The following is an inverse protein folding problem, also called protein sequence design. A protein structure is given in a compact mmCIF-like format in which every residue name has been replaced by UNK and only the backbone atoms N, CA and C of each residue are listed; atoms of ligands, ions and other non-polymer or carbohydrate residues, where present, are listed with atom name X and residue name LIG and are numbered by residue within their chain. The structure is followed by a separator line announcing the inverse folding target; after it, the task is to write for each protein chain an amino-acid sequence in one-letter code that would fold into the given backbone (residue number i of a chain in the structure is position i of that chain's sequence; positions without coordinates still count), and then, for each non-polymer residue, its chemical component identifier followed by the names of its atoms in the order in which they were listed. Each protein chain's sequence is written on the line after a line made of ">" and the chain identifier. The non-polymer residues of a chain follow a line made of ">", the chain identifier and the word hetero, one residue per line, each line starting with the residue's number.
data_IF_506467098846
#
_entry.id   IF_506467098846
#
_cell.length_a   1.000
_cell.length_b   1.000
_cell.length_c   1.000
_cell.angle_alpha   90.00
_cell.angle_beta   90.00
_cell.angle_gamma   90.00
#
_symmetry.space_group_name_H-M   'P 1'
#
loop_
_entity.id
_entity.type
_entity.pdbx_description
1 polymer ?
#
# COMPACT_ATOMS: atom_id res chain seq x y z
N UNK A 1 39.65 13.21 20.89
CA UNK A 1 39.30 11.31 20.18
C UNK A 1 38.44 10.69 20.82
N UNK A 2 37.95 10.59 21.84
CA UNK A 2 36.74 9.92 22.49
C UNK A 2 34.99 10.45 22.05
N UNK A 3 35.06 11.86 21.81
CA UNK A 3 34.18 12.24 21.52
C UNK A 3 33.62 12.50 20.04
N UNK A 4 34.84 11.72 19.34
CA UNK A 4 34.18 11.82 17.60
C UNK A 4 33.93 10.40 17.86
N UNK A 5 34.26 9.10 18.91
CA UNK A 5 34.35 8.01 18.39
C UNK A 5 32.61 7.70 19.22
N UNK A 6 32.20 8.75 19.84
CA UNK A 6 30.60 8.80 20.30
C UNK A 6 29.49 9.31 19.22
N UNK A 7 30.16 9.85 18.64
CA UNK A 7 29.49 10.43 16.74
C UNK A 7 28.56 9.49 16.57
N UNK A 8 28.82 8.03 16.06
CA UNK A 8 27.96 7.15 15.17
C UNK A 8 26.53 6.74 16.17
N UNK A 9 27.16 6.50 17.56
CA UNK A 9 26.21 6.16 18.72
C UNK A 9 25.24 7.32 18.49
N UNK A 10 25.22 8.26 19.00
CA UNK A 10 24.63 10.12 19.27
C UNK A 10 23.79 9.53 17.49
N UNK A 11 24.06 9.07 16.47
CA UNK A 11 23.54 9.24 15.28
C UNK A 11 22.36 8.73 15.23
N UNK A 12 22.69 7.13 15.66
CA UNK A 12 22.27 5.88 15.46
C UNK A 12 20.68 6.39 16.73
N UNK A 13 21.21 6.72 18.15
CA UNK A 13 19.91 7.25 18.72
C UNK A 13 19.13 8.61 18.40
N UNK A 14 19.98 8.83 17.85
CA UNK A 14 19.05 10.31 16.85
C UNK A 14 17.75 9.69 15.81
N UNK A 15 18.04 8.41 14.94
CA UNK A 15 17.80 8.37 13.92
C UNK A 15 16.57 6.87 14.68
N UNK A 16 16.80 6.56 16.07
CA UNK A 16 15.55 6.14 16.24
C UNK A 16 14.17 6.71 17.33
N UNK A 17 14.66 7.72 17.15
CA UNK A 17 13.79 8.45 17.50
C UNK A 17 13.06 9.04 16.40
N UNK A 18 13.28 9.38 14.98
CA UNK A 18 12.60 9.99 14.26
C UNK A 18 11.47 9.13 13.86
N UNK A 19 10.09 9.74 13.99
CA UNK A 19 8.99 9.90 13.87
C UNK A 19 9.11 9.37 12.62
N UNK A 20 8.48 7.99 11.90
CA UNK A 20 8.12 7.66 10.62
C UNK A 20 6.35 7.48 11.10
N UNK A 21 6.23 8.48 10.33
CA UNK A 21 4.97 8.73 9.84
C UNK A 21 4.15 7.56 9.04
N UNK A 22 3.54 6.73 10.03
CA UNK A 22 2.93 5.74 9.51
C UNK A 22 1.97 5.95 8.77
N UNK A 23 1.66 4.92 7.47
CA UNK A 23 0.42 5.26 6.60
C UNK A 23 -1.14 5.61 6.89
N UNK A 24 -2.02 6.25 6.61
CA UNK A 24 -3.33 6.10 7.18
C UNK A 24 -3.78 4.59 6.28
N UNK A 25 -3.41 3.72 5.60
CA UNK A 25 -4.25 2.39 5.28
C UNK A 25 -2.82 1.62 4.93
N UNK A 26 -3.39 0.42 4.94
CA UNK A 26 -2.50 -0.51 4.36
C UNK A 26 -3.49 -1.61 3.50
N UNK A 27 -2.68 -2.21 2.29
CA UNK A 27 -3.94 -3.43 1.49
C UNK A 27 -4.27 -4.54 1.78
N UNK A 28 -3.77 -4.61 2.81
CA UNK A 28 -3.15 -5.45 3.60
C UNK A 28 -4.07 -5.18 5.25
N UNK A 29 -4.30 -6.30 5.96
CA UNK A 29 -5.08 -6.91 7.42
C UNK A 29 -3.76 -7.29 8.14
N UNK A 30 -3.66 -6.40 8.98
CA UNK A 30 -2.78 -6.55 10.36
C UNK A 30 -2.73 -6.19 11.69
N UNK A 31 -2.45 -6.23 12.97
CA UNK A 31 -2.49 -5.89 13.56
C UNK A 31 -3.25 -4.44 13.73
N UNK A 32 -2.23 -3.27 13.14
CA UNK A 32 -2.57 -1.65 13.39
C UNK A 32 -3.27 -1.61 12.45
N UNK A 33 -3.88 -2.38 11.33
CA UNK A 33 -4.99 -2.00 10.04
C UNK A 33 -5.92 -2.81 10.25
N UNK A 34 -6.82 -2.68 11.51
CA UNK A 34 -7.71 -4.06 11.31
C UNK A 34 -9.29 -3.76 10.72
N UNK A 35 -9.99 -2.13 10.25
CA UNK A 35 -11.18 -1.72 10.46
C UNK A 35 -10.60 -1.94 8.25
N UNK A 36 -11.72 -2.54 7.82
CA UNK A 36 -12.00 -2.62 6.19
C UNK A 36 -12.68 -1.39 5.57
N UNK A 37 -12.27 -1.05 4.23
CA UNK A 37 -13.08 0.03 3.40
C UNK A 37 -12.89 -0.32 2.38
N UNK A 38 -13.54 0.17 1.06
CA UNK A 38 -13.80 -0.36 -0.08
C UNK A 38 -14.03 0.73 -0.71
N UNK A 39 -13.48 0.58 -1.89
CA UNK A 39 -13.28 1.44 -2.80
C UNK A 39 -14.28 0.98 -3.99
N UNK A 40 -15.90 2.14 -4.22
CA UNK A 40 -16.93 1.32 -4.45
C UNK A 40 -16.37 1.15 -6.04
N UNK A 41 -15.88 1.72 -6.35
CA UNK A 41 -16.20 1.92 -8.14
C UNK A 41 -15.09 0.82 -8.16
N UNK A 42 -14.15 0.41 -7.87
CA UNK A 42 -13.05 -0.46 -8.26
C UNK A 42 -12.88 -1.79 -7.81
N UNK A 43 -14.03 -1.70 -6.70
CA UNK A 43 -14.11 -3.31 -5.77
C UNK A 43 -12.39 -3.46 -4.59
N UNK A 44 -12.11 -2.74 -4.80
CA UNK A 44 -10.70 -2.31 -3.75
C UNK A 44 -11.13 -2.61 -2.63
N UNK A 45 -10.58 -3.42 -1.65
CA UNK A 45 -10.53 -3.58 -0.15
C UNK A 45 -9.01 -3.03 0.00
N UNK A 46 -9.37 -2.02 1.43
CA UNK A 46 -7.76 -1.78 2.29
C UNK A 46 -8.09 -1.60 3.39
N UNK A 47 -7.46 -1.70 4.37
CA UNK A 47 -7.57 -1.61 5.99
C UNK A 47 -7.00 0.13 6.18
N UNK A 48 -7.79 0.54 7.36
CA UNK A 48 -7.79 1.31 8.07
C UNK A 48 -7.35 1.22 9.80
N UNK A 49 -6.72 2.11 10.32
CA UNK A 49 -6.06 1.66 11.98
C UNK A 49 -7.58 1.94 12.86
N UNK A 50 -8.53 2.74 12.27
CA UNK A 50 -9.18 3.04 13.71
C UNK A 50 -10.82 3.48 12.75
N UNK A 51 -11.95 2.86 13.65
CA UNK A 51 -12.95 3.46 12.93
C UNK A 51 -13.24 4.70 12.61
N UNK A 52 -12.59 5.96 13.43
CA UNK A 52 -12.87 6.92 13.52
C UNK A 52 -12.00 7.79 12.08
N UNK A 53 -12.13 6.62 11.15
CA UNK A 53 -11.42 6.86 10.03
C UNK A 53 -12.14 7.50 9.13
N UNK A 54 -13.72 7.29 9.33
CA UNK A 54 -14.79 7.94 8.36
C UNK A 54 -14.93 9.63 8.86
N UNK A 55 -14.93 9.65 10.17
CA UNK A 55 -14.76 10.82 10.46
C UNK A 55 -14.06 11.64 10.42
N UNK A 56 -12.58 11.38 9.99
CA UNK A 56 -11.26 12.04 10.11
C UNK A 56 -11.50 12.40 8.64
N UNK A 57 -12.04 11.55 7.93
CA UNK A 57 -12.04 11.50 6.52
C UNK A 57 -13.52 11.11 5.75
N UNK A 58 -14.06 12.21 5.94
CA UNK A 58 -15.58 11.86 5.10
C UNK A 58 -15.33 11.52 3.52
N UNK A 59 -16.67 10.57 3.10
CA UNK A 59 -16.37 10.63 1.80
C UNK A 59 -16.44 11.91 1.39
N UNK A 60 -16.09 11.78 0.16
CA UNK A 60 -16.21 13.17 -0.65
C UNK A 60 -15.63 14.11 -0.65
N UNK A 61 -14.52 14.10 0.47
CA UNK A 61 -13.78 15.27 1.30
C UNK A 61 -12.56 14.52 -0.11
N UNK A 62 -11.41 16.07 0.09
CA UNK A 62 -10.57 15.78 -0.67
C UNK A 62 -9.25 14.98 -0.20
N UNK A 63 -9.73 15.40 1.10
CA UNK A 63 -8.50 14.11 1.99
C UNK A 63 -8.29 12.92 1.70
N UNK A 64 -9.67 12.34 1.94
CA UNK A 64 -10.68 11.02 1.49
C UNK A 64 -10.16 10.24 0.45
N UNK A 65 -10.46 11.41 -1.15
CA UNK A 65 -10.02 10.96 -2.52
C UNK A 65 -8.52 10.75 -2.63
N UNK A 66 -7.53 11.80 -2.16
CA UNK A 66 -6.06 11.54 -2.32
C UNK A 66 -5.83 10.39 -1.13
N UNK A 67 -6.45 9.88 -0.41
CA UNK A 67 -6.57 8.84 -0.18
C UNK A 67 -6.35 7.42 -0.57
N UNK A 68 -7.63 7.80 -1.33
CA UNK A 68 -8.30 6.18 -1.89
C UNK A 68 -7.41 6.40 -3.62
N UNK A 69 -6.76 7.57 -3.78
CA UNK A 69 -6.15 7.54 -4.93
C UNK A 69 -5.01 6.97 -5.30
N UNK A 70 -4.45 6.98 -3.96
CA UNK A 70 -3.04 6.47 -3.07
C UNK A 70 -2.92 5.39 -3.12
N UNK A 71 -4.51 4.35 -2.41
CA UNK A 71 -4.65 2.90 -2.66
C UNK A 71 -4.61 2.62 -3.75
N UNK A 72 -5.73 3.11 -4.41
CA UNK A 72 -5.43 2.61 -6.00
C UNK A 72 -4.39 2.60 -6.94
N UNK A 73 -3.61 3.69 -6.74
CA UNK A 73 -2.01 3.53 -7.38
C UNK A 73 -1.04 2.60 -6.64
N UNK A 74 -0.86 2.39 -5.22
CA UNK A 74 -0.23 0.52 -4.66
C UNK A 74 -0.90 0.20 -5.11
N UNK A 75 -2.31 -0.75 -5.03
CA UNK A 75 -3.03 -1.73 -5.77
C UNK A 75 -2.64 -2.33 -6.91
N UNK A 76 -2.60 -1.00 -8.00
CA UNK A 76 -1.93 -1.52 -9.54
C UNK A 76 -0.37 -1.48 -9.39
N UNK A 77 0.20 -1.44 -8.32
CA UNK A 77 1.68 -1.07 -8.43
C UNK A 77 1.76 -3.22 -7.81
N UNK A 78 0.60 -3.06 -7.08
CA UNK A 78 1.04 -4.27 -6.23
C UNK A 78 0.84 -5.71 -7.29
N UNK A 79 -0.39 -5.61 -7.74
CA UNK A 79 -0.74 -6.23 -9.66
C UNK A 79 0.23 -5.89 -10.46
N UNK A 80 0.92 -5.19 -10.76
CA UNK A 80 2.12 -5.25 -11.98
C UNK A 80 3.12 -6.22 -11.29
N UNK A 81 3.60 -5.99 -9.97
CA UNK A 81 4.83 -6.78 -9.48
C UNK A 81 3.92 -8.43 -9.54
N UNK A 82 3.37 -8.64 -9.38
CA UNK A 82 2.37 -10.13 -9.15
C UNK A 82 2.12 -10.40 -10.80
N UNK A 83 1.57 -9.55 -11.53
CA UNK A 83 2.05 -9.78 -12.74
C UNK A 83 3.07 -10.07 -13.68
N UNK A 84 4.34 -9.34 -13.39
CA UNK A 84 5.72 -9.95 -13.73
C UNK A 84 6.09 -10.85 -13.31
N UNK A 85 5.78 -11.25 -12.07
CA UNK A 85 6.20 -13.00 -11.24
C UNK A 85 5.57 -14.12 -12.04
N UNK A 86 4.01 -13.62 -12.81
CA UNK A 86 3.46 -14.76 -13.27
C UNK A 86 3.36 -14.63 -14.93
N UNK A 87 3.82 -13.57 -15.82
CA UNK A 87 4.60 -13.83 -16.86
C UNK A 87 6.30 -14.65 -16.74
N UNK A 88 6.78 -14.44 -15.75
CA UNK A 88 8.25 -15.06 -15.67
C UNK A 88 7.84 -16.77 -14.95
N UNK A 89 6.98 -16.87 -14.72
CA UNK A 89 6.33 -18.30 -14.77
C UNK A 89 5.55 -18.95 -15.71
N UNK A 90 4.85 -18.11 -16.92
CA UNK A 90 4.08 -18.88 -17.73
C UNK A 90 5.38 -19.29 -18.99
N UNK A 91 6.57 -18.24 -18.99
CA UNK A 91 7.57 -19.11 -19.81
C UNK A 91 8.24 -20.27 -20.10
N UNK A 92 7.66 -21.30 -18.59
CA UNK A 92 7.85 -22.47 -18.27
C UNK A 92 6.61 -23.32 -18.40
N UNK A 93 6.05 -22.88 -18.54
CA UNK A 93 4.20 -23.26 -18.77
C UNK A 93 3.30 -22.34 -19.31
N UNK A 94 3.21 -22.16 -20.75
CA UNK A 94 2.07 -21.22 -21.14
C UNK A 94 1.15 -21.50 -20.89
N UNK A 95 0.43 -22.79 -20.27
CA UNK A 95 -0.88 -22.58 -19.81
C UNK A 95 -1.51 -22.22 -18.49
N UNK A 96 -0.14 -21.90 -17.65
CA UNK A 96 -0.46 -21.00 -16.24
C UNK A 96 -1.32 -19.77 -16.33
N UNK A 97 -2.62 -19.76 -15.22
CA UNK A 97 -2.86 -18.38 -15.37
C UNK A 97 -2.22 -17.14 -14.96
N UNK A 98 -2.94 -16.00 -15.14
CA UNK A 98 -2.24 -14.96 -15.05
C UNK A 98 -3.21 -14.02 -14.45
N UNK A 99 -4.02 -14.24 -13.02
CA UNK A 99 -4.66 -13.69 -12.65
C UNK A 99 -4.67 -12.26 -12.11
N UNK A 100 -3.64 -11.64 -12.15
CA UNK A 100 -2.95 -10.70 -11.93
C UNK A 100 -3.17 -9.66 -12.54
N UNK A 101 -2.35 -10.32 -13.43
CA UNK A 101 -2.44 -9.89 -15.11
C UNK A 101 -3.54 -9.24 -15.41
N UNK A 102 -5.16 -10.24 -15.73
CA UNK A 102 -6.00 -9.91 -16.40
C UNK A 102 -6.53 -8.94 -15.39
N UNK A 103 -6.75 -8.97 -13.73
CA UNK A 103 -6.91 -7.83 -13.29
C UNK A 103 -6.63 -6.39 -13.61
N UNK A 104 -5.09 -6.46 -13.75
CA UNK A 104 -4.13 -5.10 -13.71
C UNK A 104 -5.04 -4.80 -15.34
N UNK A 105 -4.88 -5.26 -16.41
CA UNK A 105 -5.77 -4.95 -17.76
C UNK A 105 -6.90 -4.54 -17.35
N UNK A 106 -7.63 -5.17 -17.07
CA UNK A 106 -8.90 -4.25 -16.57
C UNK A 106 -9.30 -3.35 -15.58
N UNK A 107 -7.96 -2.68 -14.91
CA UNK A 107 -7.77 -1.51 -14.43
C UNK A 107 -7.91 -0.66 -15.49
N UNK A 108 -6.86 -1.07 -16.91
CA UNK A 108 -6.61 0.36 -18.05
C UNK A 108 -7.44 -0.09 -18.79
N UNK A 109 -8.36 -0.28 -18.57
CA UNK A 109 -9.90 -0.41 -19.86
C UNK A 109 -11.12 0.20 -19.40
N UNK A 110 -10.88 0.45 -17.87
CA UNK A 110 -11.97 1.35 -16.87
C UNK A 110 -11.14 2.76 -16.96
N UNK A 111 -10.13 3.00 -17.17
CA UNK A 111 -9.22 4.76 -17.17
C UNK A 111 -10.04 5.63 -18.46
#
# INVERSE_FOLDING_TARGET
>A
MLLVQLLPFLIILLLAYLPFSEPEYSLYKNYSYQFPKTIENYGIQYFVKSQAFDRNYPQGSAARTTIEDNVIKDYKNMLRRYCQIEIQRRSWNRNLPTPHCEKLQNFGVVA
#
